data_IF_946086571461
#
_entry.id   IF_946086571461
#
_cell.length_a   1.000
_cell.length_b   1.000
_cell.length_c   1.000
_cell.angle_alpha   90.00
_cell.angle_beta   90.00
_cell.angle_gamma   90.00
#
_symmetry.space_group_name_H-M   'P 1'
#
loop_
_entity.id
_entity.type
_entity.pdbx_description
1 polymer ?
#
# COMPACT_ATOMS: atom_id res chain seq x y z
N UNK A 1 46.64 4.57 13.19
CA UNK A 1 45.27 4.63 12.40
C UNK A 1 45.49 5.51 10.98
N UNK A 2 46.02 5.11 9.80
CA UNK A 2 46.35 5.43 8.53
C UNK A 2 45.16 6.24 7.80
N UNK A 3 45.72 7.46 6.98
CA UNK A 3 44.50 7.80 6.41
C UNK A 3 43.77 7.49 5.82
N UNK A 4 44.23 6.38 5.04
CA UNK A 4 43.40 5.26 4.33
C UNK A 4 42.85 4.08 5.14
N UNK A 5 42.78 3.94 6.13
CA UNK A 5 41.76 2.98 7.11
C UNK A 5 40.61 3.84 7.27
N UNK A 6 40.75 5.04 7.35
CA UNK A 6 39.38 6.03 7.84
C UNK A 6 38.77 6.45 6.48
N UNK A 7 39.24 6.21 5.19
CA UNK A 7 38.51 6.63 4.42
C UNK A 7 37.97 4.83 3.94
N UNK A 8 38.69 4.10 3.66
CA UNK A 8 38.19 2.74 3.55
C UNK A 8 37.06 2.30 4.76
N UNK A 9 36.81 2.74 5.51
CA UNK A 9 35.86 2.33 6.64
C UNK A 9 34.63 3.65 6.35
N UNK A 10 34.80 4.97 5.88
CA UNK A 10 33.99 5.49 5.35
C UNK A 10 33.25 4.68 4.14
N UNK A 11 34.27 4.69 2.68
CA UNK A 11 33.23 4.09 1.76
C UNK A 11 32.51 2.64 2.11
N UNK A 12 32.97 2.07 2.85
CA UNK A 12 32.43 1.19 3.30
C UNK A 12 31.28 1.03 3.96
N UNK A 13 31.00 2.58 4.67
CA UNK A 13 30.08 2.42 5.35
C UNK A 13 28.82 3.17 4.49
N UNK A 14 29.81 4.20 3.55
CA UNK A 14 28.67 4.41 2.40
C UNK A 14 28.07 3.67 1.10
N UNK A 15 28.48 2.18 1.25
CA UNK A 15 28.06 1.33 0.43
C UNK A 15 26.98 0.42 1.02
N UNK A 16 26.71 0.34 2.38
CA UNK A 16 25.94 0.39 3.34
C UNK A 16 24.20 0.89 3.34
N UNK A 17 24.68 2.01 2.91
CA UNK A 17 23.17 2.89 2.93
C UNK A 17 22.77 3.01 1.47
N UNK A 18 23.05 2.65 0.67
CA UNK A 18 22.68 1.76 -0.64
C UNK A 18 21.61 1.30 -0.74
N UNK A 19 21.85 -0.09 -0.13
CA UNK A 19 20.75 -1.09 0.02
C UNK A 19 19.38 -0.72 0.34
N UNK A 20 18.34 0.58 0.88
CA UNK A 20 17.45 0.68 0.85
C UNK A 20 16.80 -0.02 -0.19
N UNK A 21 16.08 -0.34 0.48
CA UNK A 21 15.29 -1.32 -0.85
C UNK A 21 14.28 -0.69 -2.01
N UNK A 22 14.53 -0.13 -3.11
CA UNK A 22 13.67 0.31 -4.16
C UNK A 22 13.05 -1.03 -4.43
N UNK A 23 12.24 -1.70 -3.69
CA UNK A 23 10.77 -2.09 -4.33
C UNK A 23 10.53 -0.99 -4.96
N UNK A 24 10.82 -0.70 -5.88
CA UNK A 24 9.18 0.14 -7.17
C UNK A 24 8.20 -0.26 -7.02
N UNK A 25 7.08 0.42 -5.66
CA UNK A 25 5.92 -0.18 -5.58
C UNK A 25 5.34 0.26 -7.34
N UNK A 26 5.50 -1.03 -7.70
CA UNK A 26 4.69 -0.74 -9.03
C UNK A 26 3.43 0.33 -8.79
N UNK A 27 2.81 1.48 -9.46
CA UNK A 27 1.55 2.24 -9.64
C UNK A 27 0.31 1.48 -9.61
N UNK A 28 0.21 0.24 -9.65
CA UNK A 28 -0.82 -1.43 -10.19
C UNK A 28 -1.09 -0.88 -8.31
N UNK A 29 -1.45 -0.22 -7.58
CA UNK A 29 -2.24 -0.37 -6.53
C UNK A 29 -1.78 -1.40 -5.42
N UNK A 30 -2.80 -2.10 -4.61
CA UNK A 30 -2.52 -3.18 -3.37
C UNK A 30 -3.84 -3.85 -3.09
N UNK A 31 -4.34 -4.97 -2.87
CA UNK A 31 -5.55 -5.93 -2.28
C UNK A 31 -5.29 -5.73 -0.42
N UNK A 32 -6.36 -5.36 -0.72
CA UNK A 32 -6.49 -5.27 1.16
C UNK A 32 -7.92 -6.05 1.57
N UNK A 33 -7.60 -6.85 2.50
CA UNK A 33 -8.40 -7.70 3.18
C UNK A 33 -9.27 -7.56 4.35
N UNK A 34 -10.74 -7.04 4.10
CA UNK A 34 -11.21 -6.27 5.19
C UNK A 34 -11.60 -7.21 6.65
N UNK A 35 -11.12 -6.76 7.29
CA UNK A 35 -11.08 -7.34 8.97
C UNK A 35 -11.94 -6.21 9.26
N UNK A 36 -12.59 -7.09 10.69
CA UNK A 36 -12.96 -6.56 11.41
C UNK A 36 -13.10 -5.38 12.68
N UNK A 37 -13.84 -4.40 12.30
CA UNK A 37 -14.31 -3.13 12.47
C UNK A 37 -13.67 -2.22 11.61
N UNK A 38 -12.91 -2.31 10.67
CA UNK A 38 -13.07 -1.75 9.13
C UNK A 38 -14.00 -0.68 8.98
N UNK A 39 -13.52 0.22 8.31
CA UNK A 39 -14.81 1.56 7.66
C UNK A 39 -13.75 1.56 6.40
N UNK A 40 -14.69 1.75 5.19
CA UNK A 40 -13.46 2.44 4.10
C UNK A 40 -12.99 3.68 4.42
N UNK A 41 -13.62 4.69 5.28
CA UNK A 41 -12.83 5.71 5.87
C UNK A 41 -11.63 5.77 6.53
N UNK A 42 -11.74 4.45 7.66
CA UNK A 42 -10.80 4.12 8.25
C UNK A 42 -9.32 3.39 7.68
N UNK A 43 -9.48 3.28 6.24
CA UNK A 43 -8.90 2.19 5.39
C UNK A 43 -8.14 3.51 4.42
N UNK A 44 -9.29 4.84 4.39
CA UNK A 44 -8.79 5.49 3.43
C UNK A 44 -7.46 6.41 3.94
N UNK A 45 -8.05 6.67 5.45
CA UNK A 45 -7.19 7.14 6.21
C UNK A 45 -5.84 6.53 6.50
N UNK A 46 -5.63 5.13 6.05
CA UNK A 46 -4.17 4.84 6.69
C UNK A 46 -3.64 4.59 4.80
N UNK A 47 -4.21 4.20 3.92
CA UNK A 47 -3.73 4.21 2.80
C UNK A 47 -3.49 5.33 1.80
N UNK A 48 -5.06 6.03 1.90
CA UNK A 48 -5.02 7.66 0.90
C UNK A 48 -4.31 8.65 1.79
N UNK A 49 -3.82 8.38 3.00
CA UNK A 49 -3.90 10.00 3.98
C UNK A 49 -4.93 10.50 4.05
N UNK A 50 -6.32 10.14 3.88
CA UNK A 50 -7.40 10.91 4.06
C UNK A 50 -8.79 10.63 3.87
N UNK A 51 -9.20 9.89 4.92
CA UNK A 51 -10.46 8.85 4.56
C UNK A 51 -11.42 9.90 4.11
N UNK A 52 -11.78 10.90 3.79
CA UNK A 52 -12.99 11.28 2.69
C UNK A 52 -12.64 10.63 0.83
N UNK A 53 -11.24 10.02 0.83
CA UNK A 53 -11.05 9.78 -0.54
C UNK A 53 -11.29 8.32 -0.30
N UNK A 54 -12.50 7.57 0.72
CA UNK A 54 -12.69 6.43 0.37
C UNK A 54 -13.65 6.06 -0.69
N UNK A 55 -14.20 7.11 -1.20
CA UNK A 55 -14.66 6.65 -3.09
C UNK A 55 -13.72 6.80 -4.05
N UNK A 56 -12.36 6.76 -3.34
CA UNK A 56 -11.67 6.21 -4.97
C UNK A 56 -11.07 4.61 -4.44
N UNK A 57 -11.12 4.15 -3.36
CA UNK A 57 -11.46 2.43 -2.94
C UNK A 57 -12.10 2.08 -3.57
N UNK A 58 -13.42 2.82 -3.52
CA UNK A 58 -14.65 2.02 -4.33
C UNK A 58 -14.55 1.99 -5.50
N UNK A 59 -13.75 3.00 -6.57
CA UNK A 59 -14.20 2.93 -7.57
C UNK A 59 -13.11 2.41 -8.33
N UNK A 60 -12.24 1.89 -7.48
CA UNK A 60 -10.63 0.95 -7.65
C UNK A 60 -11.33 -0.54 -7.90
N UNK A 61 -11.56 -0.56 -6.60
CA UNK A 61 -12.35 -1.92 -6.53
C UNK A 61 -13.83 -2.17 -7.49
N UNK A 62 -14.53 -1.74 -7.77
CA UNK A 62 -15.05 -1.83 -8.91
C UNK A 62 -15.01 -1.81 -10.14
N UNK A 63 -13.83 -1.30 -10.28
CA UNK A 63 -13.05 -1.64 -11.98
C UNK A 63 -12.25 -2.96 -12.05
N UNK A 64 -11.27 -3.36 -10.73
CA UNK A 64 -10.99 -4.55 -10.55
C UNK A 64 -11.67 -5.75 -10.39
N UNK A 65 -13.19 -5.38 -10.06
CA UNK A 65 -14.37 -6.21 -10.04
C UNK A 65 -14.91 -6.92 -11.57
N UNK A 66 -14.47 -5.65 -12.44
CA UNK A 66 -14.83 -6.21 -13.84
C UNK A 66 -13.70 -7.27 -14.48
N UNK A 67 -12.17 -6.71 -13.52
CA UNK A 67 -11.17 -8.18 -14.13
C UNK A 67 -11.21 -8.89 -13.84
N UNK A 68 -11.45 -9.14 -12.18
CA UNK A 68 -10.72 -10.00 -11.42
C UNK A 68 -12.67 -10.69 -10.29
N UNK A 69 -12.80 -11.62 -10.72
CA UNK A 69 -14.20 -12.36 -10.11
C UNK A 69 -13.84 -12.77 -8.28
N UNK A 70 -12.55 -12.06 -7.67
CA UNK A 70 -12.25 -12.36 -7.02
C UNK A 70 -12.48 -10.88 -5.77
N UNK A 71 -12.43 -10.18 -6.38
CA UNK A 71 -12.96 -9.13 -5.97
C UNK A 71 -14.59 -9.20 -6.07
N UNK A 72 -15.27 -8.11 -5.02
CA UNK A 72 -16.64 -8.24 -5.03
C UNK A 72 -16.88 -6.25 -5.67
N UNK A 73 -17.82 -6.11 -6.34
CA UNK A 73 -18.52 -4.74 -6.39
C UNK A 73 -19.20 -4.06 -5.56
N UNK A 74 -19.06 -2.88 -5.21
CA UNK A 74 -19.36 -2.41 -3.79
C UNK A 74 -20.52 -1.48 -4.33
N UNK A 75 -21.52 -2.13 -4.36
CA UNK A 75 -23.14 -1.18 -4.25
C UNK A 75 -23.32 -0.13 -3.07
N UNK A 76 -23.19 -0.32 -2.23
CA UNK A 76 -23.07 0.17 -0.92
C UNK A 76 -22.11 0.68 -0.23
N UNK A 77 -21.33 1.91 -0.17
CA UNK A 77 -20.04 2.08 0.74
C UNK A 77 -20.50 2.14 1.94
N UNK A 78 -21.14 2.03 2.51
CA UNK A 78 -21.58 2.14 3.98
C UNK A 78 -21.78 0.58 4.86
N UNK A 79 -21.46 -0.24 3.48
CA UNK A 79 -21.83 -1.95 3.98
C UNK A 79 -20.77 -2.81 2.72
N UNK A 80 -19.37 -3.14 4.09
CA UNK A 80 -18.37 -3.78 3.68
C UNK A 80 -18.53 -4.74 4.22
N UNK A 81 -17.84 -6.21 3.97
CA UNK A 81 -17.64 -7.37 4.73
C UNK A 81 -16.37 -7.86 5.09
N UNK A 82 -16.28 -8.53 6.58
CA UNK A 82 -14.79 -9.03 6.90
C UNK A 82 -14.65 -10.25 6.02
N UNK A 83 -13.43 -10.16 5.12
CA UNK A 83 -12.87 -10.46 4.44
C UNK A 83 -12.95 -10.40 2.93
N UNK A 84 -14.01 -9.54 2.69
CA UNK A 84 -13.86 -8.76 1.50
C UNK A 84 -13.01 -8.34 1.19
N UNK A 85 -12.14 -8.98 -0.26
CA UNK A 85 -11.19 -7.91 -0.98
C UNK A 85 -11.46 -6.71 -1.70
N UNK A 86 -10.45 -5.36 -0.96
CA UNK A 86 -10.45 -4.30 -1.60
C UNK A 86 -9.22 -3.83 -2.46
N UNK A 87 -9.13 -3.16 -3.31
CA UNK A 87 -8.25 -2.37 -4.58
C UNK A 87 -8.02 -0.85 -3.79
N UNK A 88 -6.58 -0.85 -3.48
CA UNK A 88 -6.06 0.58 -3.11
C UNK A 88 -5.06 1.12 -3.55
#
# INVERSE_FOLDING_TARGET
>A
MTKTTAILLLTLLLLSLMTGSILAQSDDGQFYVVQANDTLFKISEKYLLDGWRYPEIVAATNEMAADDASFVAIDNPDLIEIGQKLWI
#
